data_IF_060395167804
#
_entry.id   IF_060395167804
#
_cell.length_a   1.000
_cell.length_b   1.000
_cell.length_c   1.000
_cell.angle_alpha   90.00
_cell.angle_beta   90.00
_cell.angle_gamma   90.00
#
_symmetry.space_group_name_H-M   'P 1'
#
loop_
_entity.id
_entity.type
_entity.pdbx_description
1 polymer ?
#
# COMPACT_ATOMS: atom_id res chain seq x y z
N UNK A 1 -1.49 -75.81 -19.72
CA UNK A 1 -0.66 -75.13 -19.46
C UNK A 1 -0.46 -73.65 -19.91
N UNK A 2 -1.43 -72.64 -19.78
CA UNK A 2 -1.52 -71.07 -20.78
C UNK A 2 -0.89 -70.56 -18.81
N UNK A 3 0.07 -69.73 -18.67
CA UNK A 3 0.11 -68.64 -18.03
C UNK A 3 -0.70 -67.27 -18.43
N UNK A 4 -1.69 -66.92 -18.05
CA UNK A 4 -2.19 -65.77 -17.63
C UNK A 4 -1.43 -65.02 -16.77
N UNK A 5 -0.61 -63.60 -17.15
CA UNK A 5 -0.22 -62.50 -16.58
C UNK A 5 -1.23 -61.79 -16.95
N UNK A 6 -2.12 -61.28 -15.84
CA UNK A 6 -2.69 -60.48 -15.67
C UNK A 6 -1.92 -59.09 -15.00
N UNK A 7 -1.57 -57.87 -16.19
CA UNK A 7 -1.30 -56.72 -15.40
C UNK A 7 -2.00 -56.14 -15.27
N UNK A 8 -1.63 -55.79 -13.53
CA UNK A 8 -2.29 -54.87 -13.08
C UNK A 8 -1.79 -53.73 -13.48
N UNK A 9 -2.16 -52.45 -14.39
CA UNK A 9 -1.60 -51.21 -14.56
C UNK A 9 -2.36 -50.34 -12.89
N UNK A 10 -1.22 -50.15 -12.51
CA UNK A 10 -1.97 -49.21 -11.11
C UNK A 10 -1.84 -47.46 -11.57
N UNK A 11 -2.56 -47.61 -11.98
CA UNK A 11 -2.42 -45.48 -12.69
C UNK A 11 -2.28 -44.60 -11.31
N UNK A 12 -1.39 -44.50 -11.14
CA UNK A 12 -1.30 -43.57 -10.11
C UNK A 12 -1.69 -41.80 -10.25
N UNK A 13 -2.89 -41.54 -9.69
CA UNK A 13 -3.40 -40.30 -10.12
C UNK A 13 -2.81 -39.40 -8.82
N UNK A 14 -1.78 -38.80 -9.56
CA UNK A 14 -1.40 -37.40 -8.81
C UNK A 14 -2.17 -36.64 -8.89
N UNK A 15 -3.01 -36.48 -7.96
CA UNK A 15 -3.62 -35.09 -7.71
C UNK A 15 -2.73 -33.77 -7.26
N UNK A 16 -2.67 -33.40 -8.37
CA UNK A 16 -1.43 -32.35 -8.45
C UNK A 16 -2.20 -31.31 -7.15
N UNK A 17 -2.07 -30.62 -5.78
CA UNK A 17 -2.70 -29.90 -5.15
C UNK A 17 -1.43 -28.71 -5.69
N UNK A 18 -2.85 -27.61 -5.94
CA UNK A 18 -2.17 -26.41 -6.15
C UNK A 18 -1.77 -25.30 -5.27
N UNK A 19 0.10 -25.24 -4.52
CA UNK A 19 0.39 -25.02 -4.02
C UNK A 19 -0.34 -23.14 -4.37
N UNK A 20 -1.47 -22.68 -3.24
CA UNK A 20 -1.22 -21.74 -2.67
C UNK A 20 -0.42 -20.84 -2.24
N UNK A 21 0.64 -20.33 -3.07
CA UNK A 21 1.63 -20.00 -1.88
C UNK A 21 0.82 -18.43 -1.21
N UNK A 22 0.59 -18.69 -0.76
CA UNK A 22 0.56 -17.47 0.75
C UNK A 22 1.10 -16.57 1.10
N UNK A 23 1.03 -15.45 0.77
CA UNK A 23 2.51 -14.38 0.88
C UNK A 23 2.46 -13.59 2.33
N UNK A 24 3.08 -14.73 2.57
CA UNK A 24 3.24 -13.83 4.28
C UNK A 24 3.32 -11.93 4.34
N UNK A 25 2.28 -11.93 4.62
CA UNK A 25 2.75 -9.80 5.23
C UNK A 25 3.91 -9.73 5.42
N UNK A 26 4.78 -8.82 4.65
CA UNK A 26 5.63 -8.62 4.79
C UNK A 26 6.02 -8.10 6.22
N UNK A 27 7.33 -8.29 7.16
CA UNK A 27 7.46 -7.53 8.37
C UNK A 27 8.17 -6.27 8.08
N UNK A 28 7.97 -4.83 8.50
CA UNK A 28 8.90 -3.88 8.86
C UNK A 28 9.98 -4.35 9.71
N UNK A 29 11.27 -4.13 9.29
CA UNK A 29 12.14 -4.50 10.30
C UNK A 29 12.93 -3.06 10.38
N UNK A 30 13.19 -2.43 11.33
CA UNK A 30 13.54 -0.91 11.90
C UNK A 30 12.58 0.07 11.89
N UNK A 31 11.30 -0.50 11.80
CA UNK A 31 10.18 0.39 12.01
C UNK A 31 10.32 1.96 12.95
N UNK A 32 10.32 2.35 12.04
CA UNK A 32 10.13 4.13 12.67
C UNK A 32 9.11 4.82 12.67
N UNK A 33 8.19 4.82 14.52
CA UNK A 33 7.35 5.75 14.50
C UNK A 33 7.35 7.27 13.77
N UNK A 34 6.06 7.69 13.50
CA UNK A 34 5.96 9.00 12.50
C UNK A 34 4.21 9.56 13.03
N UNK A 35 4.83 11.20 12.67
CA UNK A 35 3.04 11.55 12.70
C UNK A 35 2.70 12.46 11.33
N UNK A 36 1.63 12.06 10.79
CA UNK A 36 1.37 13.46 9.17
C UNK A 36 1.66 14.48 9.66
N UNK A 37 2.59 15.21 8.86
CA UNK A 37 2.07 16.92 8.84
C UNK A 37 0.78 17.34 9.51
N UNK A 38 1.16 18.04 10.39
CA UNK A 38 -0.28 19.20 10.49
C UNK A 38 -1.07 19.90 9.59
N UNK A 39 -0.43 20.11 8.23
CA UNK A 39 -1.21 20.79 7.07
C UNK A 39 -1.72 20.21 5.98
N UNK A 40 -1.50 18.20 6.21
CA UNK A 40 -2.32 17.82 5.22
C UNK A 40 -3.65 17.75 5.65
N UNK A 41 -4.48 17.59 4.51
CA UNK A 41 -5.62 17.81 4.32
C UNK A 41 -6.74 16.60 5.39
N UNK A 42 -7.14 16.66 6.15
CA UNK A 42 -8.65 15.93 6.77
C UNK A 42 -9.22 15.33 5.98
N UNK A 43 -9.58 14.11 5.35
CA UNK A 43 -10.66 13.96 4.33
C UNK A 43 -10.70 12.65 5.10
N UNK A 44 -12.50 12.12 4.80
CA UNK A 44 -13.14 10.87 5.03
C UNK A 44 -13.22 9.80 3.82
N UNK A 45 -12.28 10.38 2.60
CA UNK A 45 -11.71 9.85 2.10
C UNK A 45 -12.87 9.55 0.64
N UNK A 46 -13.76 10.32 1.00
CA UNK A 46 -14.74 10.83 -0.53
C UNK A 46 -13.94 11.99 -1.19
N UNK A 47 -12.51 10.93 -2.40
CA UNK A 47 -11.96 12.00 -2.96
C UNK A 47 -12.71 12.57 -4.14
N UNK A 48 -13.61 12.32 -4.72
CA UNK A 48 -14.30 12.86 -5.63
C UNK A 48 -14.65 14.42 -5.06
N UNK A 49 -15.05 14.32 -4.01
CA UNK A 49 -15.95 15.59 -3.05
C UNK A 49 -14.14 16.17 -2.77
N UNK A 50 -13.13 15.70 -2.04
CA UNK A 50 -11.78 16.48 -2.14
C UNK A 50 -10.88 17.13 -3.52
N UNK A 51 -11.08 16.26 -4.51
CA UNK A 51 -11.06 16.98 -5.67
C UNK A 51 -11.60 18.07 -6.46
N UNK A 52 -12.77 18.09 -5.92
CA UNK A 52 -13.83 19.30 -6.10
C UNK A 52 -13.19 20.99 -5.02
N UNK A 53 -12.73 20.07 -3.94
CA UNK A 53 -12.75 21.45 -3.24
C UNK A 53 -11.41 21.98 -3.63
N UNK A 54 -10.35 21.02 -3.83
CA UNK A 54 -9.45 21.15 -4.34
C UNK A 54 -9.23 22.51 -5.25
N UNK A 55 -10.15 21.70 -6.20
CA UNK A 55 -10.36 22.48 -7.72
C UNK A 55 -10.86 23.73 -7.59
N UNK A 56 -11.88 23.72 -6.34
CA UNK A 56 -12.14 25.14 -6.51
C UNK A 56 -11.08 26.04 -5.75
N UNK A 57 -10.38 25.73 -4.94
CA UNK A 57 -9.28 26.84 -4.52
C UNK A 57 -7.47 26.73 -5.57
N UNK A 58 -7.98 26.24 -6.62
CA UNK A 58 -7.21 25.85 -7.75
C UNK A 58 -5.78 24.86 -7.54
N UNK A 59 -6.08 24.31 -6.68
CA UNK A 59 -5.18 23.11 -6.06
C UNK A 59 -5.39 22.15 -7.07
N UNK A 60 -4.17 21.01 -6.64
CA UNK A 60 -4.27 19.78 -7.03
C UNK A 60 -4.56 18.59 -6.15
N UNK A 61 -5.19 17.47 -6.37
CA UNK A 61 -4.77 16.60 -5.42
C UNK A 61 -4.09 15.27 -5.48
N UNK A 62 -3.11 15.62 -4.07
CA UNK A 62 -2.39 14.11 -3.86
C UNK A 62 -2.36 13.69 -2.95
N UNK A 63 -2.15 12.52 -3.50
CA UNK A 63 -2.39 11.32 -2.46
C UNK A 63 -1.19 10.83 -2.02
N UNK A 64 -0.61 10.72 -0.23
CA UNK A 64 0.54 10.24 0.19
C UNK A 64 0.33 8.77 0.79
N UNK A 65 0.46 7.71 0.09
CA UNK A 65 0.59 6.63 0.23
C UNK A 65 1.20 5.79 1.40
N UNK A 66 1.29 5.77 2.17
CA UNK A 66 1.93 4.99 3.64
C UNK A 66 1.23 3.55 4.32
N UNK A 67 2.93 3.42 5.16
CA UNK A 67 2.48 2.24 6.09
C UNK A 67 2.73 2.90 6.61
N UNK A 68 2.29 2.42 8.11
CA UNK A 68 2.60 2.25 9.80
C UNK A 68 3.67 2.18 9.97
N UNK A 69 4.98 3.11 10.73
CA UNK A 69 6.34 2.49 10.56
C UNK A 69 7.19 2.12 10.10
N UNK A 70 6.77 3.00 8.75
CA UNK A 70 7.49 2.66 7.47
C UNK A 70 8.82 3.58 7.44
N UNK A 71 9.94 3.34 7.54
CA UNK A 71 11.49 4.51 7.82
C UNK A 71 11.43 5.16 6.34
N UNK A 72 11.39 4.92 5.43
CA UNK A 72 10.83 5.17 3.89
C UNK A 72 10.14 6.54 3.87
N UNK A 73 8.80 6.52 4.48
CA UNK A 73 7.56 7.47 4.84
C UNK A 73 8.04 8.38 5.34
N UNK A 74 8.28 8.03 6.61
CA UNK A 74 9.32 8.92 7.56
C UNK A 74 10.28 9.56 6.84
N UNK A 75 11.08 9.28 6.24
CA UNK A 75 12.11 10.34 5.41
C UNK A 75 11.53 10.98 4.59
N UNK A 76 10.52 10.34 4.12
CA UNK A 76 9.94 11.25 2.88
C UNK A 76 9.29 12.29 3.45
N UNK A 77 8.50 12.20 4.73
CA UNK A 77 7.67 13.35 5.14
C UNK A 77 8.85 14.10 5.57
N UNK A 78 10.07 14.19 6.46
CA UNK A 78 10.77 14.60 6.71
C UNK A 78 12.03 15.61 5.71
N UNK A 79 11.91 15.12 4.66
CA UNK A 79 12.66 15.46 3.43
C UNK A 79 12.02 16.60 2.96
N UNK A 80 10.69 16.10 2.69
CA UNK A 80 9.84 16.92 1.42
C UNK A 80 8.58 18.07 2.44
N UNK A 81 8.15 16.95 3.31
CA UNK A 81 6.60 18.03 3.51
C UNK A 81 6.55 18.61 5.00
N UNK A 82 8.06 18.34 6.01
CA UNK A 82 7.88 19.54 6.83
C UNK A 82 8.10 20.65 6.91
N UNK A 83 9.45 20.79 6.17
CA UNK A 83 9.90 21.95 5.82
C UNK A 83 10.79 22.23 4.86
N UNK A 84 11.31 23.72 4.40
CA UNK A 84 12.24 24.08 3.08
C UNK A 84 11.22 24.30 2.37
N UNK A 85 11.57 24.52 1.04
CA UNK A 85 10.90 25.06 -0.52
C UNK A 85 10.25 23.58 -0.92
N UNK A 86 10.76 22.73 -0.86
CA UNK A 86 9.31 21.53 -1.57
C UNK A 86 8.37 21.72 -0.76
N UNK A 87 8.26 21.41 0.91
CA UNK A 87 7.17 21.86 1.46
C UNK A 87 6.35 22.82 1.35
N UNK A 88 6.73 23.93 1.19
CA UNK A 88 6.27 25.35 0.73
C UNK A 88 5.58 24.86 -0.97
N UNK A 89 6.35 24.89 -1.78
CA UNK A 89 5.64 24.69 -2.73
C UNK A 89 4.67 23.37 -2.93
N UNK A 90 4.78 22.27 -2.00
CA UNK A 90 3.68 21.20 -2.24
C UNK A 90 2.26 21.97 -1.43
N UNK A 91 2.62 22.79 -0.55
CA UNK A 91 1.39 23.05 0.45
C UNK A 91 0.92 24.45 -0.43
N UNK A 92 1.47 25.26 -1.23
CA UNK A 92 0.90 25.79 -1.90
C UNK A 92 0.05 25.43 -3.28
N UNK A 93 0.20 24.40 -3.75
CA UNK A 93 -0.32 23.95 -4.88
C UNK A 93 -1.02 22.63 -4.49
N UNK A 94 -1.21 22.41 -3.66
CA UNK A 94 -1.73 20.65 -3.28
C UNK A 94 -2.64 20.49 -2.11
N UNK A 95 -3.61 20.01 -2.07
CA UNK A 95 -3.68 19.77 -0.96
C UNK A 95 -3.45 18.38 -0.79
N UNK A 96 -3.04 17.83 0.25
CA UNK A 96 -2.44 16.58 0.60
C UNK A 96 -2.70 15.58 1.68
N UNK A 97 -3.43 14.23 1.05
CA UNK A 97 -4.07 13.48 2.11
C UNK A 97 -2.92 12.28 2.46
N UNK A 98 -2.86 11.74 3.27
CA UNK A 98 -1.97 10.96 3.90
C UNK A 98 -3.22 9.77 3.85
N UNK A 99 -2.85 8.62 3.26
CA UNK A 99 -3.68 7.15 3.24
C UNK A 99 -2.76 6.33 3.43
N UNK A 100 -3.13 5.42 4.47
CA UNK A 100 -2.44 4.05 4.93
C UNK A 100 -2.56 3.48 4.41
N UNK A 101 -2.21 2.28 3.58
CA UNK A 101 -2.67 1.56 2.45
C UNK A 101 -3.40 -0.11 2.93
N UNK A 102 -2.74 -0.10 4.69
CA UNK A 102 -3.75 -1.05 5.35
C UNK A 102 -5.06 -1.19 5.87
N UNK A 103 -5.71 0.34 5.79
CA UNK A 103 -6.86 0.87 6.28
C UNK A 103 -6.87 0.98 7.53
N UNK A 104 -5.99 1.34 8.45
CA UNK A 104 -5.47 1.83 9.83
C UNK A 104 -5.58 3.84 9.73
N UNK A 105 -6.55 4.13 10.16
CA UNK A 105 -6.69 5.76 9.94
C UNK A 105 -6.16 5.84 11.70
#
# INVERSE_FOLDING_TARGET
>A
MKHLFASLALALFIVGVPATAEVAPGKITGGQKYDMPAWFKMSFLDLKDDLKEADAHGRQLLLFLHLEECPYCARMLNENFREGATKEFIERHFDVIGIDIRGSR
#
